data_IF_298537588058
#
_entry.id   IF_298537588058
#
_cell.length_a   1.000
_cell.length_b   1.000
_cell.length_c   1.000
_cell.angle_alpha   90.00
_cell.angle_beta   90.00
_cell.angle_gamma   90.00
#
_symmetry.space_group_name_H-M   'P 1'
#
loop_
_entity.id
_entity.type
_entity.pdbx_description
1 polymer ?
#
# COMPACT_ATOMS: atom_id res chain seq x y z
N UNK A 1 -2.02 14.14 4.66
CA UNK A 1 -3.33 13.87 5.30
C UNK A 1 -3.79 12.62 4.20
N UNK A 2 -4.08 11.72 4.62
CA UNK A 2 -4.23 10.24 4.07
C UNK A 2 -5.89 10.36 4.69
N UNK A 3 -6.71 9.88 3.28
CA UNK A 3 -8.06 9.62 3.76
C UNK A 3 -8.38 8.04 2.90
N UNK A 4 -8.92 7.21 3.82
CA UNK A 4 -9.02 5.60 4.03
C UNK A 4 -10.69 5.82 4.00
N UNK A 5 -11.43 4.69 2.60
CA UNK A 5 -12.24 3.80 3.13
C UNK A 5 -11.69 2.09 3.05
N UNK A 6 -12.62 1.46 3.67
CA UNK A 6 -12.72 0.27 3.31
C UNK A 6 -13.86 -0.52 3.23
N UNK A 7 -13.13 -1.62 1.81
CA UNK A 7 -14.43 -2.45 1.58
C UNK A 7 -14.35 -3.60 2.06
N UNK A 8 -15.22 -4.37 2.47
CA UNK A 8 -15.09 -6.00 2.82
C UNK A 8 -15.68 -6.81 2.07
N UNK A 9 -16.16 -6.52 1.33
CA UNK A 9 -17.34 -7.28 -0.11
C UNK A 9 -16.64 -7.64 -1.41
N UNK A 10 -15.49 -7.04 -1.54
CA UNK A 10 -14.64 -7.07 -3.01
C UNK A 10 -14.94 -5.75 -3.72
N UNK A 11 -14.87 -4.56 -3.28
CA UNK A 11 -14.81 -3.26 -3.96
C UNK A 11 -16.67 -2.39 -3.90
N UNK A 12 -17.82 -3.52 -3.56
CA UNK A 12 -18.94 -3.18 -4.06
C UNK A 12 -19.20 -1.78 -3.27
N UNK A 13 -19.47 -2.32 -1.92
CA UNK A 13 -19.65 -1.51 -1.11
C UNK A 13 -18.16 -0.98 -0.23
N UNK A 14 -18.22 0.34 0.52
CA UNK A 14 -17.42 1.08 1.29
C UNK A 14 -17.60 1.54 2.92
N UNK A 15 -16.76 1.02 3.55
CA UNK A 15 -17.33 1.86 5.03
C UNK A 15 -16.99 3.09 5.01
N UNK A 16 -17.35 3.69 6.41
CA UNK A 16 -17.26 5.21 6.60
C UNK A 16 -15.69 5.82 6.28
N UNK A 17 -15.57 7.04 6.44
CA UNK A 17 -14.74 7.62 5.64
C UNK A 17 -13.71 8.06 7.00
N UNK A 18 -11.87 7.11 6.92
CA UNK A 18 -11.46 7.47 8.18
C UNK A 18 -10.15 8.33 7.34
N UNK A 19 -10.04 9.54 8.14
CA UNK A 19 -9.35 10.90 8.14
C UNK A 19 -8.01 10.38 8.94
N UNK A 20 -6.78 9.82 8.38
CA UNK A 20 -5.57 9.78 9.43
C UNK A 20 -4.31 11.13 9.15
N UNK A 21 -4.35 12.17 9.99
CA UNK A 21 -2.84 13.36 10.18
C UNK A 21 -2.09 13.01 10.41
N UNK A 22 -0.80 12.83 9.68
CA UNK A 22 0.33 12.59 10.64
C UNK A 22 0.86 14.25 11.24
N UNK A 23 0.90 13.80 12.74
CA UNK A 23 1.74 15.33 13.34
C UNK A 23 3.03 15.41 13.05
N UNK A 24 4.21 13.80 12.63
CA UNK A 24 5.20 13.83 12.25
C UNK A 24 6.15 14.23 11.26
N UNK A 25 7.01 15.41 11.47
CA UNK A 25 8.13 14.84 10.37
C UNK A 25 8.78 13.92 9.75
N UNK A 26 8.33 13.19 9.64
CA UNK A 26 8.66 12.25 9.47
C UNK A 26 10.06 12.11 7.69
N UNK A 27 10.91 11.93 8.07
CA UNK A 27 11.94 11.85 6.37
C UNK A 27 11.12 10.44 5.83
N UNK A 28 11.50 10.36 4.33
CA UNK A 28 10.65 9.56 3.79
C UNK A 28 11.41 8.05 4.07
N UNK A 29 10.21 7.17 4.51
CA UNK A 29 10.65 5.54 4.58
C UNK A 29 11.67 5.02 3.68
N UNK A 30 12.43 5.92 2.96
CA UNK A 30 13.23 5.31 1.84
C UNK A 30 14.00 4.20 1.92
N UNK A 31 13.00 2.90 2.09
CA UNK A 31 14.09 1.75 1.07
C UNK A 31 12.94 1.61 0.01
N UNK A 32 12.94 2.21 -1.06
CA UNK A 32 11.90 1.78 -2.26
C UNK A 32 12.13 -0.10 -2.77
N UNK A 33 12.76 -0.60 -1.33
CA UNK A 33 12.93 -2.40 -1.55
C UNK A 33 11.86 -2.78 -0.53
N UNK A 34 10.51 -2.70 -0.80
CA UNK A 34 9.73 -3.29 -0.07
C UNK A 34 9.31 -4.34 -1.48
N UNK A 35 9.61 -5.57 -0.47
CA UNK A 35 10.18 -6.70 -1.12
C UNK A 35 9.26 -7.32 -2.76
N UNK A 36 10.54 -7.44 -2.99
CA UNK A 36 9.70 -7.84 -4.65
C UNK A 36 8.36 -9.07 -4.87
N UNK A 37 8.03 -8.77 -4.81
CA UNK A 37 6.69 -10.30 -5.47
C UNK A 37 7.60 -11.61 -5.91
N UNK A 38 6.94 -12.62 -4.85
CA UNK A 38 8.33 -13.92 -5.43
C UNK A 38 7.26 -14.89 -6.11
N UNK A 39 5.82 -14.48 -6.50
CA UNK A 39 4.96 -15.08 -7.14
C UNK A 39 6.43 -15.48 -8.74
N UNK A 40 5.33 -16.37 -9.28
CA UNK A 40 6.71 -17.39 -10.40
C UNK A 40 6.36 -16.14 -11.50
N UNK A 41 5.37 -15.43 -12.03
CA UNK A 41 5.67 -14.52 -13.00
C UNK A 41 6.28 -13.41 -12.31
N UNK A 42 6.48 -12.91 -11.13
CA UNK A 42 7.44 -12.11 -10.98
C UNK A 42 8.75 -12.23 -10.87
N UNK A 43 9.22 -13.35 -10.75
CA UNK A 43 9.96 -13.86 -9.99
C UNK A 43 11.34 -13.89 -11.75
N UNK A 44 10.50 -14.27 -12.71
CA UNK A 44 11.12 -14.39 -14.49
C UNK A 44 11.47 -13.39 -14.95
N UNK A 45 10.45 -11.83 -14.43
CA UNK A 45 11.28 -10.93 -14.73
C UNK A 45 12.49 -9.86 -14.11
N UNK A 46 12.46 -10.65 -13.00
CA UNK A 46 13.76 -9.91 -12.13
C UNK A 46 15.14 -10.37 -12.78
N UNK A 47 15.11 -11.26 -13.83
CA UNK A 47 16.34 -12.31 -14.28
C UNK A 47 17.03 -11.02 -14.64
N UNK A 48 18.90 -10.22 -14.78
CA UNK A 48 19.41 -9.57 -15.41
C UNK A 48 19.61 -10.36 -16.97
#
# INVERSE_FOLDING_TARGET
MLTLRVSRDGGRTWGERTVVRSREKLVPLHSSVWPPCRCPKCRLADRP
#
